data_IF_057312125193
#
_entry.id   IF_057312125193
#
_cell.length_a   1.000
_cell.length_b   1.000
_cell.length_c   1.000
_cell.angle_alpha   90.00
_cell.angle_beta   90.00
_cell.angle_gamma   90.00
#
_symmetry.space_group_name_H-M   'P 1'
#
loop_
_entity.id
_entity.type
_entity.pdbx_description
1 polymer ?
#
# COMPACT_ATOMS: atom_id res chain seq x y z
N UNK A 1 20.25 -10.98 18.00
CA UNK A 1 20.29 -9.46 18.13
C UNK A 1 19.53 -9.17 16.73
N UNK A 2 18.39 -8.36 16.66
CA UNK A 2 17.59 -8.47 15.37
C UNK A 2 18.30 -7.33 14.94
N UNK A 3 18.55 -7.27 13.75
CA UNK A 3 19.27 -5.81 12.87
C UNK A 3 18.17 -4.99 12.67
N UNK A 4 18.54 -3.85 12.98
CA UNK A 4 17.65 -2.50 13.17
C UNK A 4 18.00 -2.22 12.18
N UNK A 5 17.09 -2.62 10.58
CA UNK A 5 16.87 -2.01 9.39
C UNK A 5 16.91 -0.13 9.47
N UNK A 6 17.25 0.60 8.53
CA UNK A 6 16.42 1.56 8.23
C UNK A 6 15.93 1.73 6.86
N UNK A 7 14.62 2.17 7.40
CA UNK A 7 13.35 1.92 6.53
C UNK A 7 13.34 3.24 6.08
N UNK A 8 12.71 3.66 5.08
CA UNK A 8 12.07 5.13 3.91
C UNK A 8 11.08 4.54 3.04
N UNK A 9 9.63 4.69 3.55
CA UNK A 9 9.03 4.70 2.61
C UNK A 9 8.22 5.95 2.08
N UNK A 10 8.83 5.70 0.25
CA UNK A 10 8.23 6.97 -0.67
C UNK A 10 7.29 6.82 -1.44
N UNK A 11 6.36 7.96 -1.20
CA UNK A 11 5.20 8.29 -1.71
C UNK A 11 4.70 9.37 -2.03
N UNK A 12 3.68 9.76 -2.59
CA UNK A 12 3.11 11.09 -2.58
C UNK A 12 2.29 12.06 -1.65
N UNK A 13 2.34 13.30 -1.31
CA UNK A 13 1.24 13.34 -0.27
C UNK A 13 -0.20 13.08 -0.44
N UNK A 14 -0.09 11.75 -0.20
CA UNK A 14 -2.21 11.26 -0.20
C UNK A 14 -1.89 10.21 0.65
N UNK A 15 -2.91 9.06 0.90
CA UNK A 15 -3.09 7.77 1.86
C UNK A 15 -2.59 6.89 0.58
N UNK A 16 -3.42 6.97 -0.02
CA UNK A 16 -4.07 5.64 -1.16
C UNK A 16 -3.44 3.98 -1.16
N UNK A 17 -2.52 4.01 -1.81
CA UNK A 17 -1.46 2.79 -1.68
C UNK A 17 -0.45 2.93 -0.61
N UNK A 18 0.04 3.55 0.01
CA UNK A 18 0.84 4.18 0.84
C UNK A 18 -0.02 3.63 2.35
N UNK A 19 -1.31 3.85 2.33
CA UNK A 19 -1.55 4.01 3.77
C UNK A 19 -1.85 2.75 4.50
N UNK A 20 -1.91 1.29 3.73
CA UNK A 20 -1.89 0.20 4.36
C UNK A 20 -0.40 0.02 5.02
N UNK A 21 0.69 0.12 4.53
CA UNK A 21 2.19 -0.34 4.67
C UNK A 21 2.02 1.11 5.87
N UNK A 22 2.28 2.15 6.01
CA UNK A 22 2.14 3.18 7.24
C UNK A 22 1.52 2.60 8.56
N UNK A 23 -0.17 2.41 8.34
CA UNK A 23 -0.70 1.22 8.95
C UNK A 23 -0.06 0.18 9.85
N UNK A 24 0.51 -0.37 8.83
CA UNK A 24 1.04 -1.73 9.27
C UNK A 24 2.63 -1.44 10.30
N UNK A 25 3.46 -0.48 9.78
CA UNK A 25 4.84 0.10 10.23
C UNK A 25 4.04 0.81 11.56
N UNK A 26 2.94 1.02 11.89
CA UNK A 26 2.81 1.84 12.90
C UNK A 26 2.36 0.66 14.14
N UNK A 27 1.73 0.19 13.62
CA UNK A 27 1.11 -1.73 14.39
C UNK A 27 2.05 -2.11 14.73
N UNK A 28 2.75 -2.32 14.13
CA UNK A 28 4.51 -3.24 14.15
C UNK A 28 4.98 -2.50 15.40
N UNK A 29 4.73 -0.92 15.22
CA UNK A 29 6.09 -0.38 16.11
C UNK A 29 7.38 -0.53 15.91
N UNK A 30 8.05 -0.74 13.94
CA UNK A 30 8.88 -0.42 13.21
C UNK A 30 9.34 1.10 13.10
N UNK A 31 10.04 1.51 13.30
CA UNK A 31 10.64 2.94 13.03
C UNK A 31 11.07 2.93 11.66
N UNK A 32 10.12 4.25 10.80
CA UNK A 32 10.82 4.53 9.17
C UNK A 32 10.62 6.01 9.17
N UNK A 33 11.57 6.22 8.25
CA UNK A 33 11.01 7.59 7.35
C UNK A 33 9.82 7.78 6.26
N UNK A 34 8.77 8.15 6.64
CA UNK A 34 7.75 8.98 5.37
C UNK A 34 8.03 9.97 4.78
N UNK A 35 8.43 9.57 3.33
CA UNK A 35 9.21 10.23 2.75
C UNK A 35 8.18 11.01 1.11
N UNK A 36 8.28 12.48 1.26
CA UNK A 36 7.21 12.58 -0.06
C UNK A 36 8.58 12.30 -1.14
N UNK A 37 7.76 11.83 -2.79
CA UNK A 37 8.83 11.21 -3.82
C UNK A 37 9.57 12.75 -3.90
N UNK A 38 9.04 13.88 -4.11
CA UNK A 38 10.25 15.13 -4.13
C UNK A 38 11.14 15.39 -3.49
N UNK A 39 11.26 15.45 -1.74
CA UNK A 39 12.10 15.32 -0.90
C UNK A 39 13.28 13.86 -0.68
N UNK A 40 12.86 12.71 -1.18
CA UNK A 40 13.46 12.09 -1.52
C UNK A 40 14.40 12.01 -2.61
N UNK A 41 13.84 12.60 -3.90
CA UNK A 41 14.54 12.47 -5.39
C UNK A 41 15.19 13.97 -5.53
N UNK A 42 14.99 14.99 -5.08
CA UNK A 42 15.26 16.41 -5.27
C UNK A 42 14.59 16.69 -6.17
N UNK A 43 13.47 15.96 -7.26
CA UNK A 43 12.63 16.34 -8.77
C UNK A 43 11.95 16.10 -8.48
N UNK A 44 10.95 16.33 -9.46
CA UNK A 44 9.85 16.18 -9.89
C UNK A 44 9.85 14.76 -10.26
N UNK A 45 8.00 13.86 -9.95
CA UNK A 45 7.66 12.65 -10.24
C UNK A 45 8.48 12.36 -12.11
N UNK A 46 7.57 12.87 -12.63
CA UNK A 46 7.60 12.74 -13.97
C UNK A 46 9.35 12.83 -14.59
N UNK A 47 10.33 13.45 -13.55
CA UNK A 47 11.58 12.99 -14.32
C UNK A 47 12.08 11.85 -13.98
N UNK A 48 12.01 11.70 -12.28
CA UNK A 48 12.26 9.85 -11.72
C UNK A 48 11.33 8.93 -11.95
N UNK A 49 10.71 8.89 -12.58
CA UNK A 49 9.56 7.54 -12.83
C UNK A 49 10.42 6.94 -14.09
N UNK A 50 11.14 6.90 -14.53
CA UNK A 50 11.60 6.09 -15.54
C UNK A 50 12.57 4.77 -14.96
N UNK A 51 13.96 5.68 -14.05
CA UNK A 51 14.59 5.34 -12.79
C UNK A 51 13.64 4.32 -11.55
N UNK A 52 13.05 4.65 -11.31
CA UNK A 52 11.92 3.81 -9.98
C UNK A 52 11.52 2.42 -10.64
N UNK A 53 11.70 1.05 -10.15
CA UNK A 53 11.09 -0.03 -10.01
C UNK A 53 9.52 0.00 -10.78
N UNK A 54 9.48 -0.80 -11.64
CA UNK A 54 7.97 -0.65 -12.30
C UNK A 54 7.08 0.49 -12.53
N UNK A 55 8.12 2.00 -12.58
CA UNK A 55 7.42 2.77 -12.52
C UNK A 55 6.70 3.27 -12.17
N UNK A 56 6.24 2.71 -10.80
CA UNK A 56 5.46 3.20 -9.52
C UNK A 56 5.61 3.44 -8.09
N UNK A 57 5.13 4.43 -7.62
CA UNK A 57 5.28 4.31 -5.91
C UNK A 57 3.90 3.30 -4.82
N UNK A 58 4.02 2.81 -3.68
CA UNK A 58 4.80 3.47 -3.26
C UNK A 58 6.15 2.31 -3.31
N UNK A 59 7.63 3.24 -2.88
CA UNK A 59 8.59 2.36 -2.73
C UNK A 59 8.90 2.57 -1.42
N UNK A 60 9.34 1.05 -0.73
CA UNK A 60 9.98 1.08 0.61
C UNK A 60 11.97 0.75 0.16
N UNK A 61 12.62 1.79 1.21
CA UNK A 61 13.78 1.63 0.76
C UNK A 61 14.58 1.11 1.94
N UNK A 62 15.19 0.22 2.09
CA UNK A 62 16.03 -0.38 2.97
C UNK A 62 17.75 -0.60 2.97
N UNK A 63 17.74 0.11 4.16
CA UNK A 63 19.63 0.99 4.63
C UNK A 63 19.98 1.52 3.33
N UNK A 64 19.16 2.56 2.73
CA UNK A 64 19.55 2.98 1.20
C UNK A 64 20.06 2.65 0.13
N UNK A 65 19.70 0.87 0.11
CA UNK A 65 20.32 -0.27 -0.49
C UNK A 65 19.45 -0.79 -1.73
N UNK A 66 18.29 -1.57 -0.72
CA UNK A 66 17.24 -2.08 -0.96
C UNK A 66 16.09 -1.46 -1.46
N UNK A 67 15.51 -1.47 -2.48
CA UNK A 67 14.33 -1.40 -2.98
C UNK A 67 13.20 -1.96 -3.24
N UNK A 68 12.35 -2.27 -2.34
CA UNK A 68 11.00 -2.84 -2.20
C UNK A 68 9.81 -2.28 -3.21
N UNK A 69 9.10 -2.66 -3.99
CA UNK A 69 8.04 -1.48 -4.75
C UNK A 69 6.92 -2.81 -4.60
N UNK A 70 5.63 -2.45 -4.64
CA UNK A 70 4.35 -2.69 -4.68
C UNK A 70 3.73 -3.04 -2.99
N UNK A 71 2.82 -2.41 -2.77
CA UNK A 71 2.40 -2.34 -1.64
C UNK A 71 2.13 -3.64 -0.93
N UNK A 72 1.48 -5.00 -1.74
CA UNK A 72 1.63 -6.01 -0.89
C UNK A 72 3.01 -6.60 -0.74
N UNK A 73 3.95 -6.59 -1.24
CA UNK A 73 5.36 -6.84 -1.27
C UNK A 73 6.31 -6.21 0.01
N UNK A 74 5.61 -4.74 0.08
CA UNK A 74 6.50 -4.07 1.18
C UNK A 74 5.32 -4.44 2.70
N UNK A 75 4.23 -4.71 2.62
CA UNK A 75 3.62 -5.49 3.74
C UNK A 75 4.11 -7.00 4.54
N UNK A 76 4.35 -7.58 3.09
CA UNK A 76 4.81 -9.36 3.29
C UNK A 76 6.39 -8.69 4.11
N UNK A 77 7.37 -7.78 3.71
CA UNK A 77 8.65 -7.46 4.08
C UNK A 77 8.38 -6.94 5.68
N UNK A 78 7.29 -6.11 5.88
CA UNK A 78 6.91 -5.75 6.92
C UNK A 78 6.78 -6.61 8.05
N UNK A 79 5.85 -7.63 7.42
CA UNK A 79 5.41 -9.11 8.28
C UNK A 79 6.32 -10.11 8.82
N UNK A 80 7.59 -10.08 7.97
CA UNK A 80 8.39 -11.00 7.94
C UNK A 80 9.88 -10.40 9.23
N UNK A 81 9.85 -8.76 8.63
CA UNK A 81 10.35 -8.16 9.92
C UNK A 81 10.00 -8.25 11.22
N UNK A 82 8.80 -7.64 11.68
CA UNK A 82 8.07 -7.97 12.62
C UNK A 82 8.03 -9.48 13.65
N UNK A 83 7.98 -10.35 12.68
CA UNK A 83 8.44 -11.76 13.57
C UNK A 83 6.86 -12.53 13.54
N UNK A 84 6.12 -11.57 12.58
CA UNK A 84 4.10 -11.94 13.24
C UNK A 84 4.12 -12.84 11.37
N UNK A 85 4.52 -13.17 11.00
CA UNK A 85 4.55 -14.26 9.71
C UNK A 85 3.66 -15.29 10.10
N UNK A 86 2.80 -15.44 8.79
CA UNK A 86 1.83 -16.47 9.35
C UNK A 86 2.55 -17.81 8.28
N UNK A 87 3.26 -18.93 9.33
CA UNK A 87 3.84 -20.17 8.58
C UNK A 87 3.09 -21.44 8.13
N UNK A 88 2.04 -21.36 8.89
CA UNK A 88 1.09 -22.27 8.25
C UNK A 88 0.76 -21.69 6.35
N UNK A 89 0.98 -22.88 5.61
CA UNK A 89 0.95 -22.62 4.20
C UNK A 89 -0.59 -22.07 3.88
N UNK A 90 -1.89 -22.66 4.68
CA UNK A 90 -3.07 -22.69 4.09
C UNK A 90 -3.60 -21.50 4.88
N UNK A 91 -3.32 -20.98 5.81
CA UNK A 91 -3.46 -19.73 6.55
C UNK A 91 -2.81 -18.31 6.05
N UNK A 92 -1.92 -18.81 5.47
CA UNK A 92 -0.99 -17.59 4.83
C UNK A 92 -1.22 -17.24 3.64
N UNK A 93 -1.90 -18.56 2.72
CA UNK A 93 -2.79 -18.32 1.36
C UNK A 93 -3.71 -17.74 1.55
N UNK A 94 -4.88 -17.82 3.00
CA UNK A 94 -5.91 -17.13 3.02
C UNK A 94 -6.39 -15.27 3.52
N UNK A 95 -4.94 -15.26 3.91
CA UNK A 95 -4.62 -13.90 4.60
C UNK A 95 -4.28 -13.02 3.00
N UNK A 96 -3.46 -13.91 2.40
CA UNK A 96 -3.21 -13.05 1.13
C UNK A 96 -4.09 -12.88 0.28
N UNK A 97 -5.17 -13.92 0.12
CA UNK A 97 -6.21 -13.63 -0.42
C UNK A 97 -7.08 -12.47 -0.05
N UNK A 98 -7.25 -12.63 0.77
CA UNK A 98 -8.45 -11.52 2.24
C UNK A 98 -7.17 -9.91 1.41
N UNK A 99 -5.75 -9.94 1.44
CA UNK A 99 -5.40 -9.20 1.46
C UNK A 99 -5.49 -8.17 -0.62
N UNK A 100 -5.38 -9.38 -1.20
CA UNK A 100 -5.21 -9.53 -2.69
C UNK A 100 -6.86 -8.66 -2.70
N UNK A 101 -7.79 -9.42 -2.55
CA UNK A 101 -9.28 -8.87 -2.42
C UNK A 101 -9.30 -7.73 -2.28
N UNK A 102 -9.12 -6.79 -1.14
CA UNK A 102 -8.92 -5.51 -0.51
C UNK A 102 -7.75 -4.67 -1.63
N UNK A 103 -6.95 -5.08 -2.24
CA UNK A 103 -6.49 -4.25 -3.31
C UNK A 103 -7.32 -3.86 -4.31
N UNK A 104 -7.87 -4.98 -4.71
CA UNK A 104 -8.63 -5.23 -6.01
C UNK A 104 -9.91 -3.87 -6.00
N UNK A 105 -10.55 -3.72 -4.54
CA UNK A 105 -11.31 -2.73 -4.15
C UNK A 105 -10.74 -1.56 -4.20
N UNK A 106 -9.58 -1.44 -4.15
CA UNK A 106 -8.73 0.20 -4.28
C UNK A 106 -8.63 0.40 -5.66
N UNK A 107 -8.45 -0.87 -6.60
CA UNK A 107 -7.80 -0.17 -7.67
C UNK A 107 -8.89 1.11 -8.29
N UNK A 108 -10.32 0.49 -8.54
CA UNK A 108 -11.14 1.56 -9.24
C UNK A 108 -11.73 2.78 -8.65
N UNK A 109 -11.32 3.02 -7.07
CA UNK A 109 -11.64 3.48 -6.27
C UNK A 109 -10.54 4.82 -6.33
N UNK A 110 -9.48 4.39 -6.48
CA UNK A 110 -8.28 5.35 -6.77
C UNK A 110 -8.34 6.63 -7.52
N UNK A 111 -8.62 6.24 -8.91
CA UNK A 111 -8.76 7.24 -10.01
C UNK A 111 -10.18 8.18 -9.39
N UNK A 112 -11.21 7.75 -8.85
CA UNK A 112 -12.42 8.64 -8.56
C UNK A 112 -12.32 9.39 -7.16
N UNK A 113 -11.47 8.79 -6.11
CA UNK A 113 -11.04 9.73 -4.56
C UNK A 113 -10.04 10.45 -4.81
N UNK A 114 -9.26 10.31 -5.69
CA UNK A 114 -7.41 11.31 -5.36
C UNK A 114 -8.01 11.90 -6.68
N UNK A 115 -8.74 11.63 -8.14
CA UNK A 115 -8.30 12.57 -8.85
C UNK A 115 -9.50 13.77 -9.35
N UNK A 116 -10.86 13.28 -9.03
CA UNK A 116 -12.09 13.79 -9.37
C UNK A 116 -12.47 14.55 -8.01
N UNK A 117 -13.27 15.55 -8.10
CA UNK A 117 -13.92 16.31 -7.17
C UNK A 117 -15.82 16.87 -7.58
N UNK A 118 -16.21 17.25 -7.04
CA UNK A 118 -17.49 18.19 -7.38
C UNK A 118 -18.54 17.38 -8.33
N UNK A 119 -19.17 17.43 -9.27
CA UNK A 119 -20.45 16.73 -9.92
C UNK A 119 -19.92 15.58 -10.46
N UNK A 120 -18.28 15.31 -10.89
CA UNK A 120 -18.06 14.23 -11.61
C UNK A 120 -17.46 13.67 -10.38
N UNK A 121 -17.24 14.03 -9.28
CA UNK A 121 -16.73 12.65 -7.99
C UNK A 121 -18.18 11.89 -7.51
N UNK A 122 -19.38 12.62 -7.71
CA UNK A 122 -20.75 12.26 -7.27
C UNK A 122 -20.75 11.09 -8.20
N UNK A 123 -20.94 11.20 -9.91
CA UNK A 123 -21.62 10.30 -10.43
C UNK A 123 -20.61 9.20 -10.77
N UNK A 124 -18.97 9.58 -10.66
CA UNK A 124 -18.20 8.21 -10.40
C UNK A 124 -18.29 7.12 -9.51
N UNK A 125 -18.91 7.96 -7.80
CA UNK A 125 -18.75 7.42 -6.92
C UNK A 125 -20.41 6.32 -6.64
N UNK A 126 -21.46 6.97 -7.15
CA UNK A 126 -22.75 6.22 -7.67
C UNK A 126 -22.53 5.27 -8.31
N UNK A 127 -21.57 5.14 -9.36
CA UNK A 127 -21.52 4.10 -10.56
C UNK A 127 -20.67 3.10 -9.57
N UNK A 128 -19.91 3.44 -9.14
CA UNK A 128 -18.97 2.28 -8.01
C UNK A 128 -19.55 1.78 -6.81
N UNK A 129 -20.76 2.51 -6.20
CA UNK A 129 -21.18 2.16 -5.04
C UNK A 129 -21.76 0.78 -4.51
N UNK A 130 -22.42 0.22 -6.02
CA UNK A 130 -23.20 -0.57 -5.66
C UNK A 130 -21.68 -2.18 -5.81
N UNK A 131 -21.25 -1.98 -6.44
CA UNK A 131 -19.82 -2.87 -6.78
C UNK A 131 -18.68 -2.57 -5.59
N UNK A 132 -19.19 -1.73 -4.23
CA UNK A 132 -17.91 -1.92 -3.88
C UNK A 132 -18.93 -2.30 -2.37
N UNK A 133 -20.06 -1.92 -1.91
CA UNK A 133 -21.08 -2.70 -0.91
C UNK A 133 -20.93 -3.99 -0.98
N UNK A 134 -21.46 -4.82 -2.37
CA UNK A 134 -21.14 -6.10 -2.66
C UNK A 134 -19.73 -6.67 -2.12
N UNK A 135 -19.05 -6.34 -2.35
CA UNK A 135 -17.60 -6.64 -2.27
C UNK A 135 -17.25 -6.89 -0.34
N UNK A 136 -17.61 -5.37 0.00
CA UNK A 136 -17.66 -5.77 1.54
C UNK A 136 -18.60 -6.46 2.04
N UNK A 137 -19.21 -6.80 1.73
CA UNK A 137 -20.03 -8.00 2.26
C UNK A 137 -19.33 -9.28 2.44
N UNK A 138 -18.41 -9.73 0.83
CA UNK A 138 -17.95 -10.99 0.62
C UNK A 138 -16.77 -10.87 1.73
N UNK A 139 -16.18 -9.46 1.80
CA UNK A 139 -15.08 -9.57 3.05
C UNK A 139 -15.57 -9.59 4.41
N UNK A 140 -16.63 -9.06 4.28
CA UNK A 140 -16.92 -9.28 5.82
C UNK A 140 -17.70 -10.63 6.47
N UNK A 141 -17.90 -11.85 5.46
CA UNK A 141 -18.25 -12.90 5.37
C UNK A 141 -16.87 -13.95 5.82
N UNK A 142 -15.80 -13.26 5.34
CA UNK A 142 -14.18 -14.17 5.46
C UNK A 142 -14.18 -13.70 6.53
N UNK A 143 -14.34 -12.39 7.29
CA UNK A 143 -13.58 -11.89 8.82
C UNK A 143 -14.63 -12.46 9.76
N UNK A 144 -15.38 -12.91 9.72
CA UNK A 144 -16.57 -13.30 10.70
C UNK A 144 -16.01 -15.20 10.90
#
# INVERSE_FOLDING_TARGET
MQMKHKLELIYFKMRALAEAPRMFLHYTGIEYDDLMSWDYYGKDWSDVKPDVPFKQLPMLVVDKKYKICQSMAIMTFIENLAGINITDPILNAKANAIMQSAQELFMPLNPTVNFTTGEKFKKKRDVMMPFLLSRFEDLEKILI
#
